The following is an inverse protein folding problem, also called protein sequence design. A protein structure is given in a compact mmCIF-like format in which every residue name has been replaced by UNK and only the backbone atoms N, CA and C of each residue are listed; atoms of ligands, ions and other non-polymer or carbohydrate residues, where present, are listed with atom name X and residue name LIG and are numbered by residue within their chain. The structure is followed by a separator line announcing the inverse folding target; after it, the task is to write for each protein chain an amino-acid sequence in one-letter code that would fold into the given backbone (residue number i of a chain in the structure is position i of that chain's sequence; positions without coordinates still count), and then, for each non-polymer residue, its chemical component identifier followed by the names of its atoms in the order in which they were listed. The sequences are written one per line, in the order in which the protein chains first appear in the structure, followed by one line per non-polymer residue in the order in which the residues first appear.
data_IF_976775261535
#
_entry.id   IF_976775261535
#
_cell.length_a   1.000
_cell.length_b   1.000
_cell.length_c   1.000
_cell.angle_alpha   90.00
_cell.angle_beta   90.00
_cell.angle_gamma   90.00
#
_symmetry.space_group_name_H-M   'P 1'
#
loop_
_entity.id
_entity.type
_entity.pdbx_description
1 polymer ?
#
# COMPACT_ATOMS: atom_id res chain seq x y z
N UNK A 1 7.66 8.71 15.04
CA UNK A 1 6.19 8.44 14.15
C UNK A 1 6.44 7.13 13.39
N UNK A 2 6.06 5.46 13.32
CA UNK A 2 6.04 4.79 12.89
C UNK A 2 5.00 4.92 11.62
N UNK A 3 5.20 4.79 10.26
CA UNK A 3 4.24 4.71 9.32
C UNK A 3 3.77 3.36 8.64
N UNK A 4 4.89 2.47 9.04
CA UNK A 4 3.70 1.22 8.83
C UNK A 4 3.45 0.40 9.86
N UNK A 5 2.49 0.02 9.95
CA UNK A 5 1.33 -0.84 10.85
C UNK A 5 2.41 -1.96 11.30
N UNK A 6 2.19 -2.55 12.57
CA UNK A 6 2.30 -3.62 12.95
C UNK A 6 2.29 -5.27 12.28
N UNK A 7 2.98 -6.17 12.49
CA UNK A 7 2.72 -7.28 11.67
C UNK A 7 1.93 -8.01 11.88
N UNK A 8 0.82 -7.70 13.12
CA UNK A 8 -0.24 -8.09 13.37
C UNK A 8 -1.50 -7.38 13.31
N UNK A 9 -1.52 -6.17 12.68
CA UNK A 9 -2.81 -5.11 12.50
C UNK A 9 -3.78 -5.63 11.94
N UNK A 10 -4.20 -5.71 12.17
CA UNK A 10 -5.58 -5.80 10.70
C UNK A 10 -5.91 -5.26 9.35
N UNK A 11 -6.28 -6.03 8.73
CA UNK A 11 -6.79 -5.94 7.30
C UNK A 11 -6.96 -4.66 6.94
N UNK A 12 -8.21 -4.11 7.65
CA UNK A 12 -8.26 -2.70 7.18
C UNK A 12 -7.13 -1.61 8.12
N UNK A 13 -6.50 -1.70 8.68
CA UNK A 13 -5.33 -0.62 8.91
C UNK A 13 -3.71 -0.92 7.89
N UNK A 14 -3.57 -2.07 7.30
CA UNK A 14 -3.15 -2.42 5.70
C UNK A 14 -3.99 -1.97 5.04
N UNK A 15 -4.92 -2.44 4.61
CA UNK A 15 -5.60 -1.83 3.46
C UNK A 15 -5.07 -0.14 3.10
N UNK A 16 -5.38 0.67 4.46
CA UNK A 16 -5.22 2.17 4.58
C UNK A 16 -3.79 2.51 4.49
N UNK A 17 -2.65 1.67 4.70
CA UNK A 17 -1.56 1.76 4.94
C UNK A 17 -0.52 1.86 3.11
N UNK A 18 -1.38 1.24 2.32
CA UNK A 18 -1.21 0.58 1.40
C UNK A 18 -1.99 1.96 0.25
N UNK A 19 -3.55 2.08 0.56
CA UNK A 19 -3.84 3.41 -0.15
C UNK A 19 -2.92 4.34 -0.35
N UNK A 20 -2.34 5.04 1.05
CA UNK A 20 -1.73 5.99 1.28
C UNK A 20 -0.52 6.22 0.66
N UNK A 21 0.17 4.86 0.85
CA UNK A 21 1.44 4.62 0.03
C UNK A 21 1.19 5.10 -1.16
N UNK A 22 0.48 4.42 -1.77
CA UNK A 22 0.07 4.49 -3.43
C UNK A 22 -0.28 5.68 -3.84
N UNK A 23 -1.27 6.52 -3.04
CA UNK A 23 -1.32 8.18 -3.29
C UNK A 23 0.47 9.25 -3.14
N UNK A 24 0.95 8.76 -2.48
CA UNK A 24 2.34 9.29 -1.87
C UNK A 24 3.10 9.07 -3.47
N UNK A 25 3.60 7.37 -3.80
CA UNK A 25 4.02 7.43 -4.70
C UNK A 25 3.67 8.02 -6.05
N UNK A 26 2.25 8.16 -6.51
CA UNK A 26 1.91 8.93 -7.01
C UNK A 26 2.61 10.59 -7.21
N UNK A 27 2.22 10.99 -6.08
CA UNK A 27 2.76 11.93 -6.02
C UNK A 27 4.26 12.69 -6.13
N UNK A 28 4.95 11.75 -6.20
CA UNK A 28 6.11 11.52 -6.28
C UNK A 28 6.75 11.39 -7.46
N UNK A 29 5.73 10.58 -7.82
CA UNK A 29 6.04 10.37 -9.78
C UNK A 29 6.01 11.39 -10.19
N UNK A 30 4.88 12.52 -9.71
CA UNK A 30 4.44 13.29 -10.60
C UNK A 30 5.22 14.67 -10.34
N UNK A 31 6.38 14.61 -9.17
CA UNK A 31 7.80 15.73 -8.77
C UNK A 31 8.50 15.48 -9.47
N UNK A 32 8.91 14.10 -9.48
CA UNK A 32 10.28 13.49 -10.08
C UNK A 32 10.32 12.96 -11.12
N UNK A 33 10.51 13.79 -12.49
CA UNK A 33 10.93 12.95 -13.56
C UNK A 33 11.80 11.65 -14.05
N UNK A 34 12.64 12.33 -13.36
CA UNK A 34 13.91 10.77 -13.11
C UNK A 34 13.40 9.71 -12.84
N UNK A 35 13.12 9.95 -11.79
CA UNK A 35 12.76 7.97 -11.23
C UNK A 35 10.90 8.32 -11.55
N UNK A 36 10.40 8.93 -12.28
CA UNK A 36 8.44 8.62 -12.23
C UNK A 36 8.53 7.35 -12.44
N UNK A 37 9.05 6.23 -13.47
CA UNK A 37 8.86 4.80 -14.06
C UNK A 37 9.41 4.48 -12.25
N UNK A 38 10.24 4.21 -11.58
CA UNK A 38 10.06 3.77 -10.46
C UNK A 38 9.18 3.95 -9.80
N UNK A 39 8.77 5.17 -9.36
CA UNK A 39 7.93 5.62 -8.14
C UNK A 39 6.47 5.51 -8.80
N UNK A 40 5.82 5.28 -9.88
CA UNK A 40 5.36 4.91 -10.75
C UNK A 40 4.73 3.07 -10.48
N UNK A 41 5.63 2.39 -10.67
CA UNK A 41 5.98 1.24 -10.49
C UNK A 41 5.33 0.90 -8.71
N UNK A 42 6.41 1.43 -7.63
CA UNK A 42 5.73 1.57 -6.54
C UNK A 42 3.99 1.87 -6.12
N UNK A 43 3.80 2.74 -6.97
CA UNK A 43 2.50 3.42 -6.84
C UNK A 43 1.69 2.36 -7.37
N UNK A 44 2.08 1.92 -7.96
CA UNK A 44 0.81 0.41 -8.73
C UNK A 44 0.96 -0.85 -7.93
N UNK A 45 2.11 -1.23 -7.40
CA UNK A 45 2.36 -1.79 -6.29
C UNK A 45 1.50 -2.05 -5.32
N UNK A 46 1.33 -0.79 -4.43
CA UNK A 46 0.60 -0.51 -3.54
C UNK A 46 -0.67 -0.54 -3.79
N UNK A 47 -1.46 -0.09 -4.86
CA UNK A 47 -2.82 0.07 -4.89
C UNK A 47 -3.02 -1.67 -5.42
N UNK A 48 -2.02 -2.86 -6.22
CA UNK A 48 -2.17 -4.03 -6.28
C UNK A 48 -2.93 -4.78 -5.24
N UNK A 49 -1.59 -4.39 -3.77
CA UNK A 49 -1.85 -4.62 -2.46
C UNK A 49 -3.12 -4.01 -1.66
N UNK A 50 -3.51 -3.29 -2.04
CA UNK A 50 -5.09 -2.49 -1.25
C UNK A 50 -6.02 -3.54 -1.86
N UNK A 51 -5.90 -3.46 -3.15
CA UNK A 51 -6.77 -4.88 -4.22
C UNK A 51 -6.74 -5.67 -3.38
N UNK A 52 -5.47 -6.69 -3.25
CA UNK A 52 -5.56 -7.84 -2.45
C UNK A 52 -6.58 -8.00 -1.63
N UNK A 53 -5.85 -7.03 -0.89
CA UNK A 53 -6.51 -6.72 0.71
C UNK A 53 -8.30 -6.33 0.88
N UNK A 54 -8.89 -5.87 0.25
CA UNK A 54 -9.72 -5.45 -0.07
C UNK A 54 -10.71 -6.69 -0.31
N UNK A 55 -10.41 -7.63 -1.39
CA UNK A 55 -11.25 -9.09 -1.96
C UNK A 55 -10.81 -9.26 -0.76
N UNK A 56 -9.91 -9.94 0.27
CA UNK A 56 -10.28 -10.60 1.41
C UNK A 56 -10.95 -9.99 2.25
N UNK A 57 -12.19 -10.53 2.49
CA UNK A 57 -13.55 -10.36 3.36
C UNK A 57 -13.00 -10.07 5.01
N UNK A 58 -13.92 -8.96 5.67
CA UNK A 58 -13.10 -8.94 7.04
C UNK A 58 -12.64 -10.25 7.94
N UNK A 59 -13.34 -11.43 7.22
CA UNK A 59 -13.53 -12.49 8.70
C UNK A 59 -12.11 -13.08 8.04
N UNK A 60 -11.57 -12.95 7.30
CA UNK A 60 -9.67 -13.66 7.24
C UNK A 60 -8.49 -12.58 7.33
N UNK A 61 -7.92 -12.56 8.31
CA UNK A 61 -7.12 -12.73 8.62
C UNK A 61 -5.76 -13.72 8.32
N UNK A 62 -5.38 -13.40 7.44
CA UNK A 62 -4.34 -14.07 6.88
C UNK A 62 -2.84 -13.39 7.88
N UNK A 63 -2.40 -14.50 8.89
CA UNK A 63 -1.44 -14.08 9.46
C UNK A 63 -0.08 -14.80 8.69
N UNK A 64 0.35 -13.54 8.19
CA UNK A 64 1.69 -13.15 7.11
C UNK A 64 2.82 -13.81 8.48
N UNK A 65 3.44 -15.53 7.62
CA UNK A 65 4.45 -15.71 8.10
C UNK A 65 5.47 -15.44 8.49
#
# INVERSE_FOLDING_TARGET
MKRRPAADAGTATWLTFHRENARMYRAVADTDRWHHHEATYWANREDAEAERLASLSPEESPKRK
#
